data_IF_535628429904
#
_entry.id   IF_535628429904
#
_cell.length_a   1.000
_cell.length_b   1.000
_cell.length_c   1.000
_cell.angle_alpha   90.00
_cell.angle_beta   90.00
_cell.angle_gamma   90.00
#
_symmetry.space_group_name_H-M   'P 1'
#
loop_
_entity.id
_entity.type
_entity.pdbx_description
1 polymer ?
#
# COMPACT_ATOMS: atom_id res chain seq x y z
N UNK A 1 -11.69 7.08 9.28
CA UNK A 1 -10.97 6.47 9.45
C UNK A 1 -10.55 5.84 8.21
N UNK A 2 -9.32 5.54 7.96
CA UNK A 2 -8.50 5.17 6.98
C UNK A 2 -7.97 4.08 7.52
N UNK A 3 -7.91 3.11 6.43
CA UNK A 3 -7.03 1.65 6.50
C UNK A 3 -5.49 2.29 5.26
N UNK A 4 -4.20 1.67 5.79
CA UNK A 4 -3.21 2.16 5.43
C UNK A 4 -2.68 0.88 5.07
N UNK A 5 -2.34 0.60 3.36
CA UNK A 5 -1.86 -0.72 3.43
C UNK A 5 -0.69 -0.95 2.74
N UNK A 6 0.02 -0.93 3.55
CA UNK A 6 1.77 -1.12 2.61
C UNK A 6 1.60 -1.89 1.24
N UNK A 7 1.75 -2.06 0.25
CA UNK A 7 1.85 -3.12 -0.83
C UNK A 7 3.47 -3.54 -1.28
N UNK A 8 4.12 -3.44 -0.60
CA UNK A 8 5.47 -3.39 -1.11
C UNK A 8 5.80 -5.04 -0.76
N UNK A 9 7.07 -5.33 -0.92
CA UNK A 9 7.41 -6.60 -0.67
C UNK A 9 7.84 -6.68 0.98
N UNK A 10 8.17 -8.04 1.39
CA UNK A 10 8.32 -8.05 2.95
C UNK A 10 9.28 -7.97 3.39
N UNK A 11 10.31 -8.08 2.36
CA UNK A 11 11.93 -7.69 2.44
C UNK A 11 12.31 -6.06 2.41
N UNK A 12 11.37 -5.32 1.51
CA UNK A 12 11.62 -3.85 1.77
C UNK A 12 10.73 -3.20 2.92
N UNK A 13 9.72 -3.86 3.82
CA UNK A 13 9.36 -3.62 4.83
C UNK A 13 10.20 -3.71 5.42
N UNK A 14 10.94 -5.05 5.67
CA UNK A 14 12.07 -5.37 6.83
C UNK A 14 13.34 -4.49 7.16
N UNK A 15 13.27 -4.35 5.63
CA UNK A 15 14.81 -2.73 5.46
C UNK A 15 14.25 -1.65 6.20
N UNK A 16 12.99 -1.41 6.12
CA UNK A 16 12.82 0.04 6.52
C UNK A 16 11.88 0.12 7.68
N UNK A 17 10.95 -0.89 7.97
CA UNK A 17 9.48 -0.81 9.04
C UNK A 17 8.42 -0.60 7.99
N UNK A 18 7.24 -0.13 8.47
CA UNK A 18 5.97 0.39 8.01
C UNK A 18 5.25 1.44 8.97
N UNK A 19 4.22 2.26 8.47
CA UNK A 19 3.71 2.76 9.01
C UNK A 19 3.20 1.39 10.39
N UNK A 20 2.51 2.29 11.67
CA UNK A 20 2.10 0.93 12.81
C UNK A 20 0.56 1.23 12.45
N UNK A 21 0.35 -0.06 12.70
CA UNK A 21 -1.12 -0.39 12.59
C UNK A 21 -1.53 -0.94 10.72
N UNK A 22 -0.46 -0.85 9.20
CA UNK A 22 -0.59 -0.77 8.47
C UNK A 22 -1.04 -1.84 7.86
N UNK A 23 -1.68 -2.64 7.34
CA UNK A 23 -2.04 -3.64 6.23
C UNK A 23 -1.05 -4.08 5.60
N UNK A 24 -0.61 -4.98 5.84
CA UNK A 24 0.54 -5.80 5.03
C UNK A 24 0.12 -6.68 3.89
N UNK A 25 0.04 -5.82 2.67
CA UNK A 25 -0.65 -6.66 1.37
C UNK A 25 0.49 -6.57 0.37
N UNK A 26 1.27 -7.27 0.06
CA UNK A 26 2.29 -7.33 -1.41
C UNK A 26 1.21 -7.19 -2.80
N UNK A 27 1.18 -6.17 -3.24
CA UNK A 27 0.27 -5.58 -4.56
C UNK A 27 1.81 -6.37 -5.46
N UNK A 28 2.84 -6.14 -5.71
CA UNK A 28 3.90 -6.41 -7.27
C UNK A 28 5.24 -6.65 -6.45
N UNK A 29 5.55 -7.57 -6.89
CA UNK A 29 6.62 -8.40 -6.76
C UNK A 29 8.33 -7.39 -6.95
N UNK A 30 9.20 -8.25 -6.63
CA UNK A 30 10.49 -7.07 -7.47
C UNK A 30 10.64 -6.83 -8.18
N UNK A 31 10.30 -7.42 -9.17
CA UNK A 31 10.20 -7.34 -10.54
C UNK A 31 9.23 -6.42 -11.01
N UNK A 32 8.17 -5.58 -10.55
CA UNK A 32 6.86 -5.33 -10.61
C UNK A 32 5.98 -5.98 -11.26
N UNK A 33 5.85 -6.92 -11.08
CA UNK A 33 5.01 -7.64 -11.74
C UNK A 33 3.37 -7.81 -10.95
N UNK A 34 2.45 -7.62 -11.27
CA UNK A 34 1.10 -7.50 -9.99
C UNK A 34 1.28 -9.19 -9.32
N UNK A 35 1.26 -9.16 -8.47
CA UNK A 35 1.30 -10.32 -7.26
C UNK A 35 -0.26 -10.73 -7.55
N UNK A 36 -0.32 -12.61 -8.18
CA UNK A 36 -1.95 -12.85 -8.37
C UNK A 36 -2.76 -12.58 -7.18
N UNK A 37 -2.24 -13.16 -5.86
CA UNK A 37 -2.90 -13.12 -4.45
C UNK A 37 -3.46 -11.76 -4.27
N UNK A 38 -3.27 -11.07 -4.75
CA UNK A 38 -3.27 -9.59 -3.67
C UNK A 38 -4.57 -9.61 -3.64
N UNK A 39 -5.73 -9.61 -4.59
CA UNK A 39 -6.97 -9.52 -4.56
C UNK A 39 -7.68 -9.96 -3.85
N UNK A 40 -7.28 -11.44 -3.44
CA UNK A 40 -8.24 -12.33 -2.54
C UNK A 40 -7.93 -11.64 -1.62
N UNK A 41 -6.67 -11.43 -1.09
CA UNK A 41 -6.20 -10.74 0.21
C UNK A 41 -6.70 -9.78 0.66
N UNK A 42 -6.43 -8.90 -0.06
CA UNK A 42 -7.52 -7.60 -0.03
C UNK A 42 -8.87 -7.71 0.29
N UNK A 43 -9.64 -8.38 -0.52
CA UNK A 43 -10.64 -8.48 0.11
C UNK A 43 -11.17 -9.44 1.03
N UNK A 44 -10.63 -10.36 0.78
CA UNK A 44 -10.57 -10.93 2.71
C UNK A 44 -10.66 -9.54 3.92
N UNK A 45 -9.75 -8.82 3.75
CA UNK A 45 -9.18 -7.59 4.93
C UNK A 45 -10.01 -6.19 4.50
N UNK A 46 -10.44 -5.75 3.54
CA UNK A 46 -11.06 -4.71 3.17
C UNK A 46 -12.30 -4.43 2.29
N UNK A 47 -13.07 -3.97 2.83
CA UNK A 47 -14.67 -3.81 1.97
C UNK A 47 -14.24 -2.30 1.10
N UNK A 48 -14.45 -2.74 -0.13
CA UNK A 48 -14.46 -1.70 -1.60
C UNK A 48 -14.97 -0.23 -1.12
N UNK A 49 -15.87 -0.24 -0.01
CA UNK A 49 -16.40 0.92 0.41
C UNK A 49 -15.40 1.66 1.46
N UNK A 50 -14.66 1.04 2.30
CA UNK A 50 -13.85 1.41 2.66
C UNK A 50 -12.77 2.59 2.58
N UNK A 51 -12.25 3.42 3.39
CA UNK A 51 -11.13 4.63 2.95
C UNK A 51 -10.10 3.94 2.83
N UNK A 52 -9.04 3.97 1.78
CA UNK A 52 -8.13 3.26 1.56
C UNK A 52 -7.14 4.44 1.10
N UNK A 53 -5.44 4.10 1.90
CA UNK A 53 -4.69 4.33 1.46
C UNK A 53 -3.10 3.41 0.98
N UNK A 54 -2.79 3.32 -0.14
CA UNK A 54 -1.81 2.52 -0.33
C UNK A 54 -0.88 3.31 0.09
N UNK A 55 0.29 2.22 0.54
CA UNK A 55 1.61 2.94 0.72
C UNK A 55 2.61 2.00 -0.10
N UNK A 56 3.69 2.71 -0.88
CA UNK A 56 4.54 2.09 -1.75
C UNK A 56 5.49 2.76 -1.17
N UNK A 57 6.86 2.29 -1.86
CA UNK A 57 8.29 2.81 -1.51
C UNK A 57 8.27 4.58 -1.94
N UNK A 58 7.82 4.85 -3.17
CA UNK A 58 8.07 6.29 -3.49
C UNK A 58 6.46 6.99 -3.85
N UNK A 59 5.82 6.14 -4.13
CA UNK A 59 4.46 6.24 -3.90
C UNK A 59 3.79 6.83 -5.71
N UNK A 60 4.58 6.25 -6.26
CA UNK A 60 4.43 5.90 -7.83
C UNK A 60 3.42 4.62 -8.03
N UNK A 61 3.94 3.61 -7.57
CA UNK A 61 3.11 2.05 -7.91
C UNK A 61 2.13 2.30 -7.11
N UNK A 62 2.10 3.00 -6.12
CA UNK A 62 1.01 2.90 -5.21
C UNK A 62 -0.25 3.91 -5.82
N UNK A 63 0.11 5.11 -6.80
CA UNK A 63 -0.54 5.68 -7.23
C UNK A 63 -1.60 5.03 -8.27
N UNK A 64 -0.64 4.09 -9.22
CA UNK A 64 -1.33 3.38 -10.43
C UNK A 64 -2.46 2.39 -10.02
N UNK A 65 -2.00 1.74 -8.76
CA UNK A 65 -2.66 1.14 -7.95
C UNK A 65 -4.13 1.13 -7.68
N UNK A 66 -4.24 2.62 -7.29
CA UNK A 66 -5.07 3.12 -6.50
C UNK A 66 -5.96 3.90 -7.77
N UNK A 67 -5.44 4.12 -9.19
CA UNK A 67 -6.27 4.82 -10.03
C UNK A 67 -6.71 3.49 -10.65
N UNK A 68 -6.09 2.41 -10.61
CA UNK A 68 -7.16 0.87 -11.22
C UNK A 68 -7.98 0.28 -10.48
N UNK A 69 -8.28 0.81 -9.04
CA UNK A 69 -8.93 0.73 -8.52
C UNK A 69 -10.66 1.69 -8.68
N UNK A 70 -10.22 2.96 -9.04
CA UNK A 70 -10.89 3.70 -9.13
C UNK A 70 -11.83 3.76 -10.49
N UNK A 71 -10.84 3.19 -11.25
CA UNK A 71 -11.13 3.39 -12.82
C UNK A 71 -12.06 1.94 -13.18
N UNK A 72 -11.24 0.43 -12.87
CA UNK A 72 -11.77 -0.92 -13.26
C UNK A 72 -12.81 -0.93 -12.22
N UNK A 73 -12.90 -0.88 -10.83
CA UNK A 73 -13.99 -0.90 -10.32
C UNK A 73 -14.84 -0.25 -9.07
N UNK A 74 -14.81 1.39 -9.36
CA UNK A 74 -15.87 2.46 -9.10
C UNK A 74 -15.47 2.96 -7.58
N UNK A 75 -14.31 1.81 -7.06
CA UNK A 75 -13.63 2.14 -5.92
C UNK A 75 -13.31 3.53 -5.80
N UNK A 76 -14.17 4.77 -5.30
CA UNK A 76 -13.76 6.02 -5.64
C UNK A 76 -12.78 6.70 -4.01
N UNK A 77 -13.25 5.82 -2.73
CA UNK A 77 -12.40 5.99 -1.66
C UNK A 77 -10.67 5.18 -2.06
N UNK A 78 -10.11 4.99 -2.74
CA UNK A 78 -8.84 4.64 -2.86
C UNK A 78 -7.59 5.12 -2.80
N UNK A 79 -6.81 5.90 -2.12
CA UNK A 79 -5.67 6.79 -2.40
C UNK A 79 -4.39 6.18 -2.47
N UNK A 80 -3.45 7.44 -2.46
CA UNK A 80 -2.10 6.66 -2.47
C UNK A 80 -1.23 7.95 -1.49
N UNK A 81 -0.42 7.22 -0.97
CA UNK A 81 0.36 8.13 0.01
C UNK A 81 1.66 8.44 -0.94
N UNK A 82 1.33 10.26 -1.43
CA UNK A 82 2.62 10.70 -2.04
C UNK A 82 3.60 10.79 -1.11
N UNK A 83 4.77 10.51 -2.02
CA UNK A 83 6.16 10.40 -1.62
C UNK A 83 6.53 9.14 -1.02
N UNK A 84 5.21 8.13 -0.47
CA UNK A 84 6.01 6.92 0.13
C UNK A 84 6.47 6.84 1.17
N UNK A 85 7.11 5.54 1.01
CA UNK A 85 7.90 5.52 2.55
C UNK A 85 9.05 6.31 2.99
N UNK A 86 9.58 6.69 1.68
CA UNK A 86 10.91 7.34 1.57
C UNK A 86 10.76 8.78 1.95
N UNK A 87 9.60 9.40 1.72
CA UNK A 87 8.98 10.83 2.39
C UNK A 87 9.29 10.75 3.93
N UNK A 88 8.24 9.48 4.39
CA UNK A 88 8.55 9.07 6.00
C UNK A 88 10.00 9.39 6.78
N UNK A 89 10.60 8.42 6.06
CA UNK A 89 12.42 8.05 6.97
C UNK A 89 12.60 9.48 6.57
N UNK A 90 12.71 10.55 5.55
CA UNK A 90 13.33 11.72 5.21
C UNK A 90 12.60 12.64 6.34
N UNK A 91 11.46 12.46 6.80
CA UNK A 91 11.03 13.41 7.74
C UNK A 91 11.39 12.36 9.35
N UNK A 92 11.96 11.27 9.51
CA UNK A 92 12.47 10.93 10.72
C UNK A 92 11.11 10.10 10.98
N UNK A 93 9.85 10.06 10.67
CA UNK A 93 8.58 9.31 10.80
C UNK A 93 9.11 8.22 11.57
N UNK A 94 8.04 7.57 13.10
CA UNK A 94 8.76 6.19 13.64
C UNK A 94 8.09 5.02 12.84
N UNK A 95 8.86 4.53 11.85
CA UNK A 95 8.44 3.42 11.08
C UNK A 95 8.74 1.97 12.37
N UNK A 96 7.56 1.08 12.18
CA UNK A 96 7.68 0.04 13.05
C UNK A 96 8.15 -1.42 12.31
N UNK A 97 8.86 -2.13 12.83
CA UNK A 97 9.66 -2.84 12.25
C UNK A 97 9.21 -4.37 13.28
N UNK A 98 8.76 -5.51 12.14
CA UNK A 98 8.34 -6.83 12.49
C UNK A 98 9.03 -7.63 12.56
#
# INVERSE_FOLDING_TARGET
>A
NYKFIDIRTKKERDNTGTIPGSLEITAFDIYGTFVPEFMKTFQDLVDLNDNVVFISNEGEISSILANGFVEQLGATNMHSFSGGIQQLIKEDYNLSKN
#
